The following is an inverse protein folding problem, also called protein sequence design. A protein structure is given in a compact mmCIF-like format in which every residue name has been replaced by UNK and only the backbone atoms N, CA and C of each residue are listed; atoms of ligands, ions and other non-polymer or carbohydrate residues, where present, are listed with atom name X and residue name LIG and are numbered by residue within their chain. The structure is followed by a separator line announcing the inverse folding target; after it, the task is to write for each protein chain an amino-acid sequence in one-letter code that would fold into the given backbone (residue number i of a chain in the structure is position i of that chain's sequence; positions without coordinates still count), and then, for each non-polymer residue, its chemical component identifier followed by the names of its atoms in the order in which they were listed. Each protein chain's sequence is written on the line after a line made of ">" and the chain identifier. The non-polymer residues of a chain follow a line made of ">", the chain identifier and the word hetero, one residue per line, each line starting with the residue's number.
data_IF_155425385723
#
_entry.id   IF_155425385723
#
_cell.length_a   1.000
_cell.length_b   1.000
_cell.length_c   1.000
_cell.angle_alpha   90.00
_cell.angle_beta   90.00
_cell.angle_gamma   90.00
#
_symmetry.space_group_name_H-M   'P 1'
#
loop_
_entity.id
_entity.type
_entity.pdbx_description
1 polymer ?
#
# COMPACT_ATOMS: atom_id res chain seq x y z
N UNK A 1 5.44 1.62 16.49
CA UNK A 1 6.63 0.88 15.75
C UNK A 1 5.99 -0.28 14.70
N UNK A 2 6.71 -0.19 13.32
CA UNK A 2 6.23 -1.22 12.41
C UNK A 2 6.73 -2.57 12.65
N UNK A 3 6.09 -3.35 12.39
CA UNK A 3 6.71 -4.58 12.39
C UNK A 3 7.21 -5.24 10.93
N UNK A 4 8.48 -5.31 10.64
CA UNK A 4 9.37 -5.42 9.79
C UNK A 4 9.14 -6.14 8.98
N UNK A 5 9.25 -6.79 7.52
CA UNK A 5 9.47 -7.86 7.09
C UNK A 5 10.25 -7.84 6.39
N UNK A 6 10.46 -9.06 5.59
CA UNK A 6 11.75 -9.39 4.81
C UNK A 6 11.08 -10.22 3.61
N UNK A 7 12.14 -10.02 2.39
CA UNK A 7 11.59 -11.20 1.34
C UNK A 7 12.41 -12.62 1.39
N UNK A 8 11.98 -13.23 2.25
CA UNK A 8 12.01 -15.15 2.22
C UNK A 8 11.46 -15.78 1.11
N UNK A 9 12.58 -16.66 0.63
CA UNK A 9 11.75 -17.57 -1.02
C UNK A 9 10.53 -18.45 -0.02
N UNK A 10 10.29 -18.64 1.27
CA UNK A 10 9.67 -19.20 2.19
C UNK A 10 7.90 -18.84 1.76
N UNK A 11 7.58 -19.73 1.45
CA UNK A 11 6.18 -19.79 1.91
C UNK A 11 4.85 -19.18 2.44
N UNK A 12 5.01 -17.66 1.61
CA UNK A 12 3.42 -16.94 1.45
C UNK A 12 3.02 -17.03 0.35
N UNK A 13 1.72 -17.27 -0.51
CA UNK A 13 1.53 -17.35 -1.61
C UNK A 13 1.35 -16.02 -2.36
N UNK A 14 2.45 -15.79 -3.14
CA UNK A 14 2.51 -14.72 -3.76
C UNK A 14 1.43 -14.68 -4.65
N UNK A 15 0.69 -13.19 -4.22
CA UNK A 15 -0.43 -13.46 -4.99
C UNK A 15 -0.60 -12.91 -6.38
N UNK A 16 -1.34 -13.38 -7.53
CA UNK A 16 -1.27 -12.66 -8.86
C UNK A 16 -0.96 -11.21 -9.25
N UNK A 17 -0.77 -10.64 -10.15
CA UNK A 17 -0.76 -9.61 -10.26
C UNK A 17 -1.98 -9.30 -10.58
N UNK A 18 -3.35 -10.00 -11.04
CA UNK A 18 -4.61 -9.29 -10.98
C UNK A 18 -4.89 -8.96 -9.33
N UNK A 19 -4.85 -9.72 -8.40
CA UNK A 19 -5.39 -9.98 -7.16
C UNK A 19 -4.54 -8.63 -6.24
N UNK A 20 -3.41 -8.51 -6.91
CA UNK A 20 -2.55 -6.85 -6.22
C UNK A 20 -3.17 -5.98 -6.58
N UNK A 21 -3.73 -6.02 -7.62
CA UNK A 21 -4.40 -4.85 -7.95
C UNK A 21 -5.43 -4.68 -7.56
N UNK A 22 -6.79 -5.57 -7.26
CA UNK A 22 -7.88 -5.55 -6.59
C UNK A 22 -7.76 -5.67 -5.36
N UNK A 23 -6.81 -6.05 -4.53
CA UNK A 23 -6.47 -5.38 -3.06
C UNK A 23 -6.68 -4.32 -2.97
N UNK A 24 -5.61 -3.20 -3.92
CA UNK A 24 -5.38 -2.38 -3.86
C UNK A 24 -6.75 -0.97 -3.91
N UNK A 25 -7.31 -1.82 -5.02
CA UNK A 25 -8.38 -0.82 -5.68
C UNK A 25 -9.29 -0.92 -4.43
N UNK A 26 -9.81 -2.08 -4.03
CA UNK A 26 -10.24 -2.16 -2.83
C UNK A 26 -10.00 -1.35 -1.48
N UNK A 27 -8.81 -1.69 -1.19
CA UNK A 27 -8.60 -0.97 -0.12
C UNK A 27 -8.80 0.85 -0.23
N UNK A 28 -8.26 1.13 -1.31
CA UNK A 28 -8.19 2.99 -1.56
C UNK A 28 -9.44 3.36 -2.57
N UNK A 29 -10.18 2.37 -2.87
CA UNK A 29 -11.25 2.80 -3.67
C UNK A 29 -10.61 3.56 -5.43
N UNK A 30 -9.57 2.56 -5.66
CA UNK A 30 -9.20 2.91 -6.88
C UNK A 30 -9.55 2.23 -7.73
N UNK A 31 -9.21 2.59 -9.04
CA UNK A 31 -9.29 2.00 -10.23
C UNK A 31 -8.07 1.83 -11.51
N UNK A 32 -7.02 1.50 -10.30
CA UNK A 32 -5.60 1.15 -11.28
C UNK A 32 -5.89 -0.14 -11.97
N UNK A 33 -5.36 -0.54 -13.65
CA UNK A 33 -5.46 -0.99 -14.45
C UNK A 33 -4.18 -2.01 -14.44
N UNK A 34 -2.85 -1.36 -13.97
CA UNK A 34 -1.58 -1.55 -14.37
C UNK A 34 -1.11 -0.95 -12.63
N UNK A 35 -0.44 -1.79 -12.64
CA UNK A 35 0.77 -2.41 -11.68
C UNK A 35 2.09 -1.06 -11.23
N UNK A 36 2.13 -0.27 -12.73
CA UNK A 36 3.01 0.67 -12.96
C UNK A 36 2.55 1.68 -12.79
N UNK A 37 1.17 1.90 -12.16
CA UNK A 37 0.18 2.72 -12.34
C UNK A 37 0.36 3.56 -10.18
N UNK A 38 1.03 2.46 -10.12
CA UNK A 38 1.35 2.98 -8.02
C UNK A 38 3.23 3.51 -8.07
N UNK A 39 3.40 3.75 -9.49
CA UNK A 39 4.78 4.44 -9.76
C UNK A 39 5.00 6.13 -9.49
N UNK A 40 3.45 6.50 -8.64
CA UNK A 40 3.44 8.02 -8.79
C UNK A 40 3.85 7.96 -6.87
N UNK A 41 3.78 6.80 -6.29
CA UNK A 41 3.71 6.90 -4.61
C UNK A 41 2.42 7.21 -3.45
N UNK A 42 1.65 7.78 -4.28
CA UNK A 42 0.44 7.97 -3.98
C UNK A 42 -0.45 7.52 -3.14
N UNK A 43 -0.84 5.84 -3.82
CA UNK A 43 -0.98 4.84 -3.16
C UNK A 43 -0.36 4.46 -2.01
N UNK A 44 1.15 4.08 -1.70
CA UNK A 44 1.72 4.42 -0.79
C UNK A 44 1.69 5.06 0.52
N UNK A 45 1.47 6.05 0.37
CA UNK A 45 1.41 7.42 1.29
C UNK A 45 0.17 7.00 1.75
N UNK A 46 -0.91 6.52 1.20
CA UNK A 46 -2.61 6.02 1.75
C UNK A 46 -2.12 4.99 2.45
N UNK A 47 -1.63 4.11 1.88
CA UNK A 47 -1.52 2.89 2.90
C UNK A 47 -1.05 2.97 4.28
N UNK A 48 -0.29 3.79 4.57
CA UNK A 48 0.92 4.28 5.43
C UNK A 48 0.21 5.18 6.18
N UNK A 49 -0.61 6.21 5.91
CA UNK A 49 -1.66 6.93 6.75
C UNK A 49 -2.69 6.03 7.50
N UNK A 50 -3.41 4.92 6.51
CA UNK A 50 -4.09 3.70 7.04
C UNK A 50 -3.44 2.84 8.28
N UNK A 51 -2.69 2.58 7.75
CA UNK A 51 -1.59 1.63 8.73
C UNK A 51 -1.27 2.31 9.64
N UNK A 52 -0.68 3.86 10.33
CA UNK A 52 -0.13 4.42 11.13
C UNK A 52 -0.44 5.59 10.80
N UNK A 53 -1.57 5.91 11.34
CA UNK A 53 -2.57 7.09 10.94
C UNK A 53 -1.49 8.34 11.72
N UNK A 54 -1.05 9.36 11.46
CA UNK A 54 -0.59 10.69 11.33
C UNK A 54 1.06 10.30 11.24
N UNK A 55 1.13 9.27 10.75
CA UNK A 55 2.37 9.14 10.09
C UNK A 55 3.06 10.25 8.79
N UNK A 56 2.09 10.28 7.78
CA UNK A 56 2.40 10.71 6.45
C UNK A 56 1.29 12.21 6.44
N UNK A 57 1.96 13.27 6.15
CA UNK A 57 1.25 14.18 5.81
C UNK A 57 0.33 14.58 4.37
N UNK A 58 -1.17 13.66 4.54
CA UNK A 58 -1.94 13.53 3.15
C UNK A 58 -1.94 14.70 2.60
N UNK A 59 -2.16 15.90 2.95
CA UNK A 59 -2.24 16.93 2.83
C UNK A 59 -1.06 17.62 1.33
N UNK A 60 -0.16 16.94 1.71
CA UNK A 60 1.20 17.37 0.63
C UNK A 60 1.49 16.00 -0.34
N UNK A 61 0.43 15.04 -0.49
CA UNK A 61 0.37 14.15 -0.97
C UNK A 61 -0.29 14.86 -2.68
N UNK A 62 0.38 14.47 -4.05
CA UNK A 62 0.16 14.81 -5.05
C UNK A 62 -1.16 13.43 -5.47
N UNK A 63 -2.32 13.31 -5.37
CA UNK A 63 -3.28 11.85 -5.64
C UNK A 63 -3.43 11.99 -7.08
N UNK A 64 -3.46 13.12 -8.06
CA UNK A 64 -3.92 12.93 -9.08
C UNK A 64 -2.78 13.83 -10.14
N UNK A 65 -1.49 13.07 -10.44
CA UNK A 65 -0.52 14.10 -11.22
C UNK A 65 -0.33 12.92 -11.90
N UNK A 66 0.51 13.44 -13.28
CA UNK A 66 1.82 12.97 -14.19
C UNK A 66 2.92 13.03 -14.31
N UNK A 67 3.19 14.14 -13.56
CA UNK A 67 4.79 14.81 -13.38
C UNK A 67 5.79 14.05 -12.29
N UNK A 68 6.53 13.50 -13.08
CA UNK A 68 7.88 12.42 -12.30
C UNK A 68 8.29 13.31 -11.35
N UNK A 69 8.93 15.07 -11.46
CA UNK A 69 9.19 15.15 -10.16
C UNK A 69 8.11 15.37 -8.78
N UNK A 70 6.75 15.17 -9.01
CA UNK A 70 5.29 14.78 -8.17
C UNK A 70 5.48 13.77 -7.58
N UNK A 71 6.12 12.78 -8.51
CA UNK A 71 6.71 11.20 -7.72
C UNK A 71 7.24 11.16 -6.94
N UNK A 72 8.67 11.71 -7.20
CA UNK A 72 9.33 11.93 -6.38
C UNK A 72 9.29 12.81 -5.28
N UNK A 73 8.64 13.38 -4.99
CA UNK A 73 7.81 14.16 -3.54
C UNK A 73 6.88 13.62 -2.93
N UNK A 74 6.11 12.56 -3.55
CA UNK A 74 5.08 11.54 -2.79
C UNK A 74 6.45 10.07 -2.25
N UNK A 75 7.24 9.95 -3.09
CA UNK A 75 8.10 8.85 -2.69
C UNK A 75 8.72 9.67 -1.41
N UNK A 76 9.24 10.72 -1.24
CA UNK A 76 10.41 11.48 -0.48
C UNK A 76 9.60 11.34 0.94
N UNK A 77 7.62 11.47 1.10
CA UNK A 77 6.79 11.46 2.14
C UNK A 77 7.18 10.11 2.63
N UNK A 78 6.34 9.32 1.65
CA UNK A 78 7.01 7.79 2.16
C UNK A 78 7.87 7.50 2.82
N UNK A 79 9.27 7.79 2.32
CA UNK A 79 10.25 7.39 3.01
C UNK A 79 10.34 8.26 4.56
N UNK A 80 10.13 9.57 4.09
CA UNK A 80 9.99 10.03 6.31
C UNK A 80 8.67 9.25 6.97
N UNK A 81 8.09 9.17 6.34
CA UNK A 81 7.12 7.98 7.16
C UNK A 81 7.84 6.59 7.28
N UNK A 82 8.42 5.83 6.90
CA UNK A 82 9.13 4.92 6.98
C UNK A 82 10.19 5.12 8.42
N UNK A 83 10.86 6.26 7.72
CA UNK A 83 11.70 6.54 9.30
C UNK A 83 11.20 6.76 10.48
N UNK A 84 10.29 7.69 10.15
CA UNK A 84 9.33 7.69 11.50
C UNK A 84 8.66 6.96 12.27
N UNK A 85 8.20 5.54 11.57
CA UNK A 85 7.40 4.18 12.16
C UNK A 85 8.30 3.47 12.17
N UNK A 86 9.95 3.08 12.08
CA UNK A 86 11.07 2.26 11.94
C UNK A 86 10.78 1.58 10.95
N UNK A 87 10.34 1.46 10.00
CA UNK A 87 10.59 0.72 8.75
C UNK A 87 12.26 0.49 8.37
N UNK A 88 12.81 -0.52 7.90
CA UNK A 88 14.20 -0.77 7.41
C UNK A 88 14.10 -0.84 6.21
N UNK A 89 13.09 -1.27 5.48
CA UNK A 89 13.07 -1.26 4.28
C UNK A 89 13.53 0.14 3.33
N UNK A 90 14.70 -0.16 2.14
CA UNK A 90 14.72 1.08 1.12
C UNK A 90 13.60 1.04 -0.02
N UNK A 91 13.24 2.14 0.46
CA UNK A 91 12.31 2.36 -0.72
C UNK A 91 13.47 2.43 -2.24
N UNK A 92 13.07 1.97 -3.72
CA UNK A 92 14.11 2.36 -4.71
C UNK A 92 13.56 3.40 -5.25
N UNK A 93 12.99 4.44 -5.13
CA UNK A 93 12.72 5.70 -5.91
C UNK A 93 12.86 5.53 -7.45
N UNK A 94 14.25 5.34 -7.20
CA UNK A 94 14.57 6.06 -8.77
C UNK A 94 14.31 5.50 -9.51
N UNK A 95 14.13 3.54 -9.38
CA UNK A 95 13.23 2.77 -10.18
C UNK A 95 12.16 2.56 -10.37
N UNK A 96 11.24 2.96 -9.01
CA UNK A 96 9.85 2.89 -9.41
C UNK A 96 9.16 4.08 -9.94
N UNK A 97 9.64 5.34 -9.89
CA UNK A 97 8.92 6.40 -10.71
C UNK A 97 9.14 6.39 -11.83
N UNK A 98 9.91 5.40 -12.62
CA UNK A 98 9.82 5.55 -14.48
C UNK A 98 9.15 3.97 -14.36
N UNK A 99 7.97 3.43 -13.57
CA UNK A 99 7.05 3.14 -13.94
C UNK A 99 7.14 1.49 -14.69
N UNK A 100 8.71 1.07 -14.33
CA UNK A 100 8.92 -0.54 -14.76
C UNK A 100 7.88 -1.44 -13.97
N UNK A 101 7.34 -2.26 -14.52
CA UNK A 101 6.69 -3.02 -13.77
C UNK A 101 7.30 -4.31 -13.04
N UNK A 102 8.15 -4.83 -13.17
CA UNK A 102 9.31 -5.77 -12.49
C UNK A 102 9.51 -4.98 -11.12
N UNK A 103 10.02 -3.67 -11.44
CA UNK A 103 10.62 -2.80 -9.94
C UNK A 103 9.15 -2.50 -8.77
N UNK A 104 8.04 -1.68 -9.69
CA UNK A 104 6.59 -1.93 -9.00
C UNK A 104 6.27 -2.84 -8.31
N UNK A 105 6.04 -3.88 -9.38
CA UNK A 105 5.26 -5.28 -8.72
C UNK A 105 6.21 -5.99 -7.63
N UNK A 106 7.48 -5.96 -7.60
CA UNK A 106 8.32 -6.49 -6.14
C UNK A 106 8.06 -5.99 -5.41
N UNK A 107 7.86 -4.23 -5.19
CA UNK A 107 7.95 -3.38 -4.24
C UNK A 107 6.84 -3.78 -3.22
N UNK A 108 5.76 -3.83 -4.72
CA UNK A 108 4.25 -3.72 -4.16
C UNK A 108 4.18 -5.29 -3.29
N UNK A 109 4.73 -6.80 -3.87
CA UNK A 109 4.34 -7.84 -3.50
C UNK A 109 4.96 -7.23 -1.75
N UNK A 110 6.38 -6.60 -1.38
CA UNK A 110 7.12 -7.01 -0.28
C UNK A 110 5.90 -5.66 0.40
N UNK A 111 5.42 -4.87 0.07
CA UNK A 111 4.54 -3.81 0.61
C UNK A 111 3.04 -4.87 1.39
N UNK A 112 2.66 -5.67 0.09
CA UNK A 112 1.76 -6.02 1.17
C UNK A 112 1.93 -7.07 2.11
N UNK A 113 2.90 -7.89 2.10
CA UNK A 113 3.24 -8.19 3.11
C UNK A 113 3.32 -7.58 4.31
N UNK A 114 4.29 -6.29 4.21
CA UNK A 114 4.84 -5.45 5.06
C UNK A 114 3.26 -4.91 5.82
N UNK A 115 2.28 -4.70 4.79
CA UNK A 115 0.55 -4.21 5.13
C UNK A 115 -0.05 -5.54 6.28
N UNK A 116 -0.23 -6.93 5.45
CA UNK A 116 -0.69 -7.66 6.58
C UNK A 116 -0.20 -8.37 7.71
N UNK A 117 1.25 -7.32 7.89
CA UNK A 117 1.89 -7.74 9.49
C UNK A 117 1.66 -6.65 10.33
N UNK A 118 0.55 -5.47 9.75
CA UNK A 118 0.66 -4.18 10.55
C UNK A 118 -0.38 -3.81 10.90
N UNK A 119 -1.51 -4.15 9.66
CA UNK A 119 -2.72 -3.80 9.97
C UNK A 119 -3.53 -4.31 11.07
N UNK A 120 -3.95 -3.90 11.84
CA UNK A 120 -4.91 -4.15 12.85
C UNK A 120 -6.52 -4.24 12.99
N UNK A 121 -6.96 -4.09 11.35
CA UNK A 121 -8.09 -4.30 11.05
C UNK A 121 -9.43 -3.03 11.02
N UNK A 122 -8.49 -1.87 11.27
CA UNK A 122 -9.41 -0.87 11.73
C UNK A 122 -9.83 -0.31 10.42
N UNK A 123 -11.51 0.28 10.50
CA UNK A 123 -11.97 0.55 9.45
C UNK A 123 -11.27 2.26 9.05
N UNK A 124 -11.78 2.39 8.07
CA UNK A 124 -10.45 3.39 7.02
C UNK A 124 -11.01 4.04 5.81
N UNK A 125 -11.61 5.29 5.54
CA UNK A 125 -12.30 5.49 4.71
C UNK A 125 -11.62 6.10 3.79
N UNK A 126 -10.94 5.36 2.77
CA UNK A 126 -9.87 5.87 1.68
C UNK A 126 -10.57 7.29 0.81
N UNK A 127 -11.59 7.61 0.47
CA UNK A 127 -11.96 8.79 -0.29
C UNK A 127 -12.18 9.92 0.55
N UNK A 128 -12.69 9.60 2.04
CA UNK A 128 -12.83 10.98 2.86
C UNK A 128 -11.26 11.11 2.66
N UNK A 129 -10.43 10.58 3.32
CA UNK A 129 -8.66 10.68 3.45
C UNK A 129 -8.23 11.44 2.78
N UNK A 130 -8.69 11.38 1.49
CA UNK A 130 -8.19 12.43 0.19
C UNK A 130 -9.42 13.65 -0.25
N UNK A 131 -10.07 13.51 0.51
CA UNK A 131 -10.92 14.84 0.28
C UNK A 131 -11.55 14.77 -0.74
N UNK A 132 -11.96 13.30 -1.20
CA UNK A 132 -12.67 12.81 -2.33
C UNK A 132 -11.96 13.26 -3.63
N UNK A 133 -10.76 13.09 -3.52
CA UNK A 133 -9.86 13.56 -4.79
C UNK A 133 -9.63 11.65 -6.10
N UNK A 134 -9.59 11.46 -6.84
CA UNK A 134 -9.14 10.28 -7.22
C UNK A 134 -8.22 10.24 -7.40
N UNK A 135 -7.35 8.69 -7.26
CA UNK A 135 -5.80 8.74 -7.08
C UNK A 135 -5.94 8.06 -8.90
N UNK A 136 -5.70 8.90 -9.57
CA UNK A 136 -4.68 8.31 -11.13
C UNK A 136 -4.19 7.31 -11.09
N UNK A 137 -4.54 6.26 -11.77
CA UNK A 137 -3.88 5.78 -12.80
C UNK A 137 -3.57 6.11 -14.25
N UNK A 138 -2.49 5.99 -14.96
CA UNK A 138 -1.95 6.85 -16.12
C UNK A 138 -2.96 6.35 -17.55
N UNK A 139 -4.01 5.75 -16.77
CA UNK A 139 -4.95 5.61 -17.74
C UNK A 139 -6.47 4.94 -17.53
N UNK A 140 -7.20 6.24 -18.19
CA UNK A 140 -8.88 5.49 -18.42
C UNK A 140 -9.78 6.18 -17.14
N UNK A 141 -11.03 6.59 -17.77
CA UNK A 141 -11.81 6.75 -17.25
C UNK A 141 -12.46 6.17 -15.68
N UNK A 142 -12.64 6.77 -14.51
CA UNK A 142 -13.15 6.14 -13.42
C UNK A 142 -14.45 5.11 -13.46
N UNK A 143 -14.14 3.87 -12.93
CA UNK A 143 -15.39 2.71 -12.78
C UNK A 143 -16.12 3.34 -11.70
N UNK A 144 -17.45 3.25 -11.90
CA UNK A 144 -18.68 3.62 -10.77
C UNK A 144 -18.05 2.70 -9.56
N UNK A 145 -18.53 3.11 -7.87
CA UNK A 145 -18.43 2.19 -6.85
C UNK A 145 -19.33 1.16 -6.83
N UNK A 146 -19.05 -0.12 -7.05
CA UNK A 146 -19.69 -1.31 -6.52
C UNK A 146 -20.59 -1.33 -4.81
N UNK A 147 -21.75 -1.07 -4.56
CA UNK A 147 -22.58 -1.11 -3.52
C UNK A 147 -22.16 -2.90 -3.05
N UNK A 148 -21.61 -2.41 -1.44
CA UNK A 148 -21.37 -3.86 -1.02
C UNK A 148 -19.94 -4.73 -0.89
N UNK A 149 -19.31 -4.02 0.05
CA UNK A 149 -17.80 -4.58 -0.03
C UNK A 149 -18.52 -5.48 0.96
N UNK A 150 -17.85 -7.08 1.01
CA UNK A 150 -17.63 -7.95 2.08
C UNK A 150 -16.06 -7.88 2.36
N UNK A 151 -16.81 -8.08 3.78
CA UNK A 151 -15.94 -8.76 5.20
C UNK A 151 -14.47 -9.03 4.85
N UNK A 152 -13.05 -8.72 5.22
CA UNK A 152 -12.06 -9.00 4.88
C UNK A 152 -12.04 -10.64 5.80
N UNK A 153 -10.99 -10.63 4.91
CA UNK A 153 -10.82 -12.64 5.07
C UNK A 153 -10.55 -12.94 6.69
N UNK A 154 -11.08 -13.95 6.93
CA UNK A 154 -10.80 -14.98 7.69
C UNK A 154 -9.40 -14.84 8.68
N UNK A 155 -9.02 -14.83 9.26
CA UNK A 155 -7.36 -14.96 9.67
C UNK A 155 -7.70 -16.61 10.64
N UNK A 156 -6.52 -17.44 9.81
CA UNK A 156 -6.62 -18.89 10.76
C UNK A 156 -5.95 -18.68 12.05
N UNK A 157 -6.54 -18.80 12.77
CA UNK A 157 -6.51 -19.14 14.55
C UNK A 157 -4.79 -19.89 14.74
N UNK A 158 -3.94 -19.58 14.76
CA UNK A 158 -2.46 -20.20 15.43
C UNK A 158 -2.76 -20.25 16.86
N UNK A 159 -2.82 -20.92 17.64
CA UNK A 159 -3.02 -21.60 18.65
C UNK A 159 -1.84 -21.01 19.67
N UNK A 160 -2.05 -20.43 20.56
CA UNK A 160 -1.22 -19.94 22.02
C UNK A 160 -0.68 -21.32 22.33
N UNK A 161 0.21 -21.96 21.91
CA UNK A 161 0.62 -23.15 23.29
C UNK A 161 1.65 -22.19 24.19
N UNK A 162 1.21 -22.06 25.32
CA UNK A 162 1.29 -21.84 26.48
C UNK A 162 2.68 -22.89 27.65
N UNK A 163 4.11 -22.78 27.02
CA UNK A 163 4.43 -23.85 27.72
C UNK A 163 4.16 -22.93 29.20
N UNK A 164 4.01 -23.83 30.38
CA UNK A 164 3.88 -23.70 31.70
C UNK A 164 5.74 -23.82 32.19
N UNK A 165 6.06 -23.50 32.98
CA UNK A 165 7.25 -23.63 33.61
C UNK A 165 6.87 -24.55 34.80
N UNK A 166 8.08 -25.80 34.84
CA UNK A 166 7.74 -26.63 35.74
C UNK A 166 9.36 -27.03 35.60
#
# INVERSE_FOLDING_TARGET
>A
MAVNVFSTSATVENLSRHDMLNWVNDCLQSSYTKVEELCTGAAYCQFMDMLFPGSIMLKKVKFNTNLEHEYINNFKILQYSFKKVNVDKIVPVDKLIKGKFQDNFEFLQWFKKFFDANYDGAEYDALAARCGEPLCGKSGPARKPLPGAPRAMARPTGGKNSLKYL
#
